data_IF_305166544202
#
_entry.id   IF_305166544202
#
_cell.length_a   1.000
_cell.length_b   1.000
_cell.length_c   1.000
_cell.angle_alpha   90.00
_cell.angle_beta   90.00
_cell.angle_gamma   90.00
#
_symmetry.space_group_name_H-M   'P 1'
#
loop_
_entity.id
_entity.type
_entity.pdbx_description
1 polymer ?
#
# COMPACT_ATOMS: atom_id res chain seq x y z
N UNK A 1 -6.75 5.00 23.77
CA UNK A 1 -7.61 5.84 22.68
C UNK A 1 -8.92 5.06 22.89
N UNK A 2 -10.37 5.74 22.16
CA UNK A 2 -11.57 4.50 22.34
C UNK A 2 -11.37 3.65 21.33
N UNK A 3 -12.09 2.29 21.38
CA UNK A 3 -11.88 1.27 20.58
C UNK A 3 -12.20 1.63 19.30
N UNK A 4 -12.66 2.38 18.81
CA UNK A 4 -13.34 3.01 17.78
C UNK A 4 -12.81 3.90 16.91
N UNK A 5 -11.73 4.60 17.77
CA UNK A 5 -10.76 5.38 16.94
C UNK A 5 -9.60 4.77 16.39
N UNK A 6 -9.26 3.47 17.77
CA UNK A 6 -8.09 2.64 17.33
C UNK A 6 -8.86 1.81 16.14
N UNK A 7 -9.81 0.90 15.86
CA UNK A 7 -10.56 0.29 14.62
C UNK A 7 -10.43 1.53 13.16
N UNK A 8 -10.64 2.80 13.41
CA UNK A 8 -10.66 3.42 12.33
C UNK A 8 -9.44 3.68 11.88
N UNK A 9 -8.03 3.94 12.64
CA UNK A 9 -6.95 4.25 12.33
C UNK A 9 -6.30 2.57 11.59
N UNK A 10 -6.83 1.42 12.27
CA UNK A 10 -6.00 0.28 11.68
C UNK A 10 -6.62 0.11 10.06
N UNK A 11 -8.10 0.54 9.91
CA UNK A 11 -8.76 0.44 8.72
C UNK A 11 -8.14 1.59 7.90
N UNK A 12 -8.22 2.89 8.17
CA UNK A 12 -7.00 3.60 7.62
C UNK A 12 -5.93 3.18 6.74
N UNK A 13 -5.23 2.52 7.68
CA UNK A 13 -3.97 2.01 7.38
C UNK A 13 -3.87 0.76 6.09
N UNK A 14 -4.93 -0.21 6.46
CA UNK A 14 -4.86 -1.12 5.58
C UNK A 14 -5.56 -0.92 4.37
N UNK A 15 -6.39 0.29 4.04
CA UNK A 15 -6.92 0.68 3.31
C UNK A 15 -5.74 1.25 2.25
N UNK A 16 -4.26 2.23 2.86
CA UNK A 16 -3.25 2.69 2.30
C UNK A 16 -2.67 1.43 1.85
N UNK A 17 -2.22 0.70 2.94
CA UNK A 17 -1.62 -0.38 2.37
C UNK A 17 -2.50 -1.54 1.21
N UNK A 18 -3.69 -1.47 0.90
CA UNK A 18 -3.93 -2.34 -0.20
C UNK A 18 -3.51 -1.28 -1.30
N UNK A 19 -4.27 0.15 -1.18
CA UNK A 19 -3.48 0.84 -2.58
C UNK A 19 -2.24 0.83 -2.93
N UNK A 20 -1.07 1.12 -1.72
CA UNK A 20 0.25 0.68 -1.67
C UNK A 20 0.46 -0.30 -2.59
N UNK A 21 0.13 -2.07 -2.25
CA UNK A 21 0.37 -2.92 -2.96
C UNK A 21 0.01 -2.76 -4.27
N UNK A 22 -1.38 -2.34 -4.76
CA UNK A 22 -1.91 -2.21 -6.20
C UNK A 22 -0.38 -1.07 -6.94
N UNK A 23 -0.22 0.11 -6.70
CA UNK A 23 0.85 0.77 -6.86
C UNK A 23 2.43 0.28 -7.12
N UNK A 24 3.00 -0.29 -6.07
CA UNK A 24 4.02 -0.89 -6.26
C UNK A 24 4.09 -2.11 -7.43
N UNK A 25 2.42 -2.41 -7.83
CA UNK A 25 2.73 -3.95 -9.27
C UNK A 25 3.13 -3.22 -10.18
N UNK A 26 2.60 -1.46 -10.40
CA UNK A 26 2.73 -0.97 -11.82
C UNK A 26 4.30 -0.39 -11.07
N UNK A 27 4.74 -0.20 -9.99
CA UNK A 27 6.30 0.56 -10.05
C UNK A 27 6.96 -0.69 -10.52
N UNK A 28 6.55 -2.12 -10.35
CA UNK A 28 7.49 -3.22 -10.37
C UNK A 28 7.44 -3.30 -12.06
N UNK A 29 6.54 -2.79 -12.86
CA UNK A 29 6.52 -3.27 -14.17
C UNK A 29 6.96 -1.99 -15.16
N UNK A 30 7.75 -0.74 -14.38
CA UNK A 30 8.27 -0.03 -15.41
C UNK A 30 9.03 0.89 -14.45
N UNK A 31 9.61 0.19 -13.52
CA UNK A 31 11.17 0.45 -12.65
C UNK A 31 12.09 -0.48 -14.19
N UNK A 32 13.62 0.46 -14.02
CA UNK A 32 14.45 -0.31 -14.92
C UNK A 32 14.81 -1.28 -13.81
N UNK A 33 15.59 -2.52 -14.67
CA UNK A 33 16.32 -3.89 -14.32
C UNK A 33 17.01 -3.68 -12.91
N UNK A 34 17.59 -2.88 -12.73
CA UNK A 34 18.72 -2.71 -11.60
C UNK A 34 18.22 -2.13 -10.40
N UNK A 35 16.67 -2.17 -10.24
CA UNK A 35 16.28 -1.40 -8.96
C UNK A 35 14.42 -2.63 -8.96
N UNK A 36 14.22 -3.67 -9.65
CA UNK A 36 13.79 -4.49 -9.64
C UNK A 36 13.42 -5.16 -7.95
N UNK A 37 14.43 -5.99 -7.70
CA UNK A 37 15.17 -6.42 -6.54
C UNK A 37 14.46 -5.06 -5.42
N UNK A 38 14.98 -4.00 -5.38
CA UNK A 38 14.32 -2.99 -4.56
C UNK A 38 12.74 -2.42 -4.42
N UNK A 39 12.06 -3.18 -5.58
CA UNK A 39 10.84 -2.59 -5.86
C UNK A 39 10.22 -4.13 -5.38
N UNK A 40 10.30 -5.14 -5.70
CA UNK A 40 10.26 -6.00 -5.08
C UNK A 40 10.14 -6.19 -3.46
N UNK A 41 11.27 -6.23 -3.03
CA UNK A 41 11.24 -6.26 -1.46
C UNK A 41 10.02 -5.51 -0.49
N UNK A 42 9.91 -3.88 -1.39
CA UNK A 42 9.26 -3.50 -0.78
C UNK A 42 7.21 -3.53 -1.31
N UNK A 43 7.41 -3.95 -2.16
CA UNK A 43 5.94 -4.92 -2.86
C UNK A 43 5.55 -5.99 -1.90
N UNK A 44 6.82 -6.67 -1.43
CA UNK A 44 6.70 -8.08 -0.21
C UNK A 44 6.54 -6.99 1.17
N UNK A 45 7.06 -6.23 1.29
CA UNK A 45 6.83 -5.42 3.02
C UNK A 45 5.14 -4.78 3.17
N UNK A 46 4.63 -4.56 1.86
CA UNK A 46 3.57 -4.13 2.28
C UNK A 46 2.40 -4.88 2.59
N UNK A 47 2.47 -5.90 1.23
CA UNK A 47 2.11 -7.22 1.30
C UNK A 47 1.90 -7.86 2.73
N UNK A 48 3.30 -8.15 3.55
CA UNK A 48 3.25 -8.37 4.46
C UNK A 48 2.50 -7.70 6.26
N UNK A 49 2.53 -6.15 5.69
CA UNK A 49 1.90 -4.98 7.05
C UNK A 49 0.31 -5.36 6.70
N UNK A 50 -0.14 -5.64 5.04
CA UNK A 50 -1.36 -5.49 5.15
C UNK A 50 -2.46 -6.54 5.28
N UNK A 51 -1.49 -7.68 5.27
CA UNK A 51 -1.58 -8.85 6.15
C UNK A 51 -1.40 -9.08 7.58
N UNK A 52 -0.74 -8.73 8.73
CA UNK A 52 -0.84 -8.05 10.02
C UNK A 52 -2.20 -7.10 10.15
N UNK A 53 -2.03 -5.99 9.62
CA UNK A 53 -3.53 -5.05 9.78
C UNK A 53 -4.52 -5.65 9.69
N UNK A 54 -5.09 -6.51 8.46
CA UNK A 54 -6.06 -7.63 8.34
C UNK A 54 -6.44 -8.69 9.90
N UNK A 55 -5.34 -8.90 10.35
CA UNK A 55 -5.70 -10.22 11.60
C UNK A 55 -5.83 -8.85 12.27
N UNK A 56 -5.08 -8.25 12.98
CA UNK A 56 -5.12 -6.73 14.02
C UNK A 56 -7.01 -6.13 14.09
N UNK A 57 -7.55 -6.14 12.78
CA UNK A 57 -9.11 -5.60 12.57
C UNK A 57 -10.11 -6.62 12.85
N UNK A 58 -9.76 -8.09 12.44
CA UNK A 58 -10.41 -9.42 12.58
C UNK A 58 -9.92 -9.74 14.41
N UNK A 59 -9.12 -9.08 14.84
CA UNK A 59 -9.03 -9.64 16.19
C UNK A 59 -9.99 -8.64 17.60
N UNK A 60 -9.92 -7.55 16.82
CA UNK A 60 -10.88 -5.92 17.43
C UNK A 60 -12.35 -6.49 17.12
N UNK A 61 -12.13 -8.20 16.29
CA UNK A 61 -13.90 -8.18 16.29
C UNK A 61 -14.36 -7.64 14.99
N UNK A 62 -13.91 -6.71 14.04
CA UNK A 62 -13.95 -5.85 12.43
C UNK A 62 -14.51 -6.77 11.70
N UNK A 63 -14.84 -6.36 10.57
CA UNK A 63 -14.40 -6.82 9.17
C UNK A 63 -13.62 -6.10 8.51
N UNK A 64 -12.13 -6.54 8.12
CA UNK A 64 -11.37 -5.64 7.33
C UNK A 64 -12.04 -5.12 6.29
N UNK A 65 -11.31 -3.78 5.81
CA UNK A 65 -12.02 -3.60 4.41
C UNK A 65 -11.37 -4.00 3.17
N UNK A 66 -12.21 -3.95 2.27
CA UNK A 66 -11.45 -5.32 1.58
C UNK A 66 -11.06 -3.90 -0.23
N UNK A 67 -9.63 -4.73 -0.14
CA UNK A 67 -8.97 -4.11 -1.73
C UNK A 67 -9.73 -3.57 -2.70
N UNK A 68 -9.98 -2.82 -3.57
CA UNK A 68 -10.63 -1.96 -4.90
C UNK A 68 -10.10 -3.11 -5.92
N UNK A 69 -10.80 -3.41 -7.11
CA UNK A 69 -10.51 -4.10 -8.29
C UNK A 69 -9.35 -3.32 -8.73
N UNK A 70 -9.12 -1.69 -8.78
CA UNK A 70 -8.49 -1.07 -9.06
C UNK A 70 -8.10 0.43 -8.21
N UNK A 71 -6.86 1.08 -8.85
CA UNK A 71 -6.51 2.27 -7.87
C UNK A 71 -6.13 3.25 -9.02
N UNK A 72 -6.66 4.80 -8.61
CA UNK A 72 -6.33 5.81 -9.50
C UNK A 72 -4.79 6.02 -9.43
N UNK A 73 -4.31 6.11 -10.09
CA UNK A 73 -2.80 6.53 -10.14
C UNK A 73 -2.81 8.05 -10.11
N UNK A 74 -1.84 8.86 -9.11
CA UNK A 74 -2.03 10.35 -8.88
C UNK A 74 -1.70 10.97 -10.20
N UNK A 75 -0.40 10.09 -11.26
CA UNK A 75 0.06 10.46 -12.35
C UNK A 75 0.22 9.48 -13.57
N UNK A 76 0.51 9.38 -14.72
CA UNK A 76 0.44 8.57 -15.33
C UNK A 76 2.07 8.19 -15.51
N UNK A 77 2.27 7.06 -15.64
CA UNK A 77 3.72 6.78 -15.26
C UNK A 77 4.61 5.35 -16.66
N UNK A 78 5.14 6.50 -17.14
CA UNK A 78 5.02 5.84 -18.42
C UNK A 78 6.85 5.62 -18.83
N UNK A 79 7.31 5.32 -17.63
CA UNK A 79 8.92 5.23 -17.30
C UNK A 79 9.15 5.03 -16.05
N UNK A 80 10.60 4.75 -16.22
CA UNK A 80 11.19 4.44 -14.56
C UNK A 80 11.27 5.34 -13.14
N UNK A 81 11.50 6.69 -14.13
CA UNK A 81 11.52 8.02 -13.58
C UNK A 81 10.28 7.97 -12.54
N UNK A 82 9.11 8.33 -13.53
CA UNK A 82 8.09 8.31 -12.79
C UNK A 82 7.51 6.91 -11.87
N UNK A 83 7.94 5.73 -12.15
CA UNK A 83 7.70 4.84 -11.41
C UNK A 83 8.52 5.27 -10.27
N UNK A 84 9.98 5.73 -9.98
CA UNK A 84 10.11 6.39 -8.52
C UNK A 84 9.78 7.03 -7.69
N UNK A 85 9.08 8.16 -8.86
CA UNK A 85 7.86 8.99 -8.14
C UNK A 85 6.92 8.60 -7.43
N UNK A 86 5.76 7.69 -7.94
CA UNK A 86 5.07 7.22 -8.14
C UNK A 86 5.19 6.04 -6.26
N UNK A 87 6.17 5.24 -6.68
CA UNK A 87 7.11 4.34 -4.85
C UNK A 87 6.67 5.80 -4.30
N UNK A 88 7.78 7.05 -4.03
CA UNK A 88 7.62 7.61 -3.05
C UNK A 88 6.15 8.71 -2.67
N UNK A 89 5.35 8.68 -3.66
CA UNK A 89 3.83 9.12 -3.40
C UNK A 89 3.33 7.80 -2.36
N UNK A 90 3.55 6.38 -3.17
CA UNK A 90 2.85 5.71 -2.29
C UNK A 90 3.24 5.50 -0.62
N UNK A 91 5.02 5.67 -0.65
CA UNK A 91 5.20 5.83 0.81
C UNK A 91 4.41 7.01 2.19
N UNK A 92 4.75 8.09 1.17
CA UNK A 92 4.45 9.18 1.49
C UNK A 92 2.53 9.22 2.05
N UNK A 93 1.83 8.19 1.32
CA UNK A 93 0.58 7.90 1.62
C UNK A 93 0.22 6.89 2.60
N UNK A 94 1.36 5.93 2.55
CA UNK A 94 1.33 5.06 3.81
C UNK A 94 1.56 5.59 5.47
N UNK A 95 2.83 6.51 4.91
CA UNK A 95 2.80 7.39 6.35
C UNK A 95 1.98 8.12 7.06
N UNK A 96 1.31 8.78 6.07
CA UNK A 96 0.48 9.95 6.66
C UNK A 96 -0.95 9.40 7.40
N UNK A 97 -0.89 8.37 7.44
CA UNK A 97 -2.21 7.94 7.94
C UNK A 97 -2.49 7.22 9.36
#
# INVERSE_FOLDING_TARGET
>A
MSREKELKALQAALAAEHAAVYGYGVVGGQIRPERRTEARTAYDAHRARRDALTREVRDLGATPVAAAAAYALPFPVPDSAAAVRLATELEDRVAGV
#
